data_IF_741839376261
#
_entry.id   IF_741839376261
#
_cell.length_a   1.000
_cell.length_b   1.000
_cell.length_c   1.000
_cell.angle_alpha   90.00
_cell.angle_beta   90.00
_cell.angle_gamma   90.00
#
_symmetry.space_group_name_H-M   'P 1'
#
loop_
_entity.id
_entity.type
_entity.pdbx_description
1 polymer ?
#
# COMPACT_ATOMS: atom_id res chain seq x y z
N UNK A 1 7.91 11.79 5.53
CA UNK A 1 6.47 11.26 5.45
C UNK A 1 6.03 11.24 6.76
N UNK A 2 4.94 12.21 6.41
CA UNK A 2 3.67 12.17 7.43
C UNK A 2 2.27 11.65 7.61
N UNK A 3 2.09 11.51 6.56
CA UNK A 3 0.60 10.98 6.62
C UNK A 3 0.09 9.91 5.45
N UNK A 4 -0.92 9.31 5.66
CA UNK A 4 -1.45 7.90 4.82
C UNK A 4 -0.77 6.80 5.42
N UNK A 5 -1.16 5.80 5.82
CA UNK A 5 -0.45 4.52 6.38
C UNK A 5 0.20 3.68 5.10
N UNK A 6 -0.49 4.08 4.05
CA UNK A 6 0.14 3.40 2.95
C UNK A 6 1.21 3.56 2.11
N UNK A 7 1.38 4.96 2.27
CA UNK A 7 2.50 5.97 1.82
C UNK A 7 3.24 5.88 2.84
N UNK A 8 3.41 6.43 3.91
CA UNK A 8 4.42 5.21 5.11
C UNK A 8 4.90 4.28 5.14
N UNK A 9 3.94 3.41 4.59
CA UNK A 9 5.08 2.00 4.25
C UNK A 9 5.64 1.89 3.40
N UNK A 10 5.13 2.32 2.28
CA UNK A 10 6.08 2.56 0.98
C UNK A 10 7.07 2.93 1.36
N UNK A 11 7.61 4.50 1.62
CA UNK A 11 8.41 5.35 2.17
C UNK A 11 9.34 4.80 3.36
N UNK A 12 9.14 3.20 4.19
CA UNK A 12 10.15 2.39 4.82
C UNK A 12 11.09 2.18 3.83
N UNK A 13 10.81 1.82 2.59
CA UNK A 13 11.69 1.48 1.56
C UNK A 13 12.87 2.81 1.42
N UNK A 14 12.78 3.80 1.14
CA UNK A 14 13.40 5.07 1.43
C UNK A 14 14.51 5.38 2.63
N UNK A 15 13.60 5.12 4.29
CA UNK A 15 14.37 5.42 4.82
C UNK A 15 15.91 3.97 5.03
N UNK A 16 15.45 2.82 4.47
CA UNK A 16 16.06 1.92 4.30
C UNK A 16 17.28 1.82 2.97
N UNK A 17 17.42 2.83 2.34
CA UNK A 17 18.07 3.49 0.94
C UNK A 17 19.17 4.20 1.53
N UNK A 18 18.17 5.63 2.42
CA UNK A 18 19.05 6.69 3.40
C UNK A 18 20.37 5.81 3.81
N UNK A 19 19.61 4.60 4.75
CA UNK A 19 20.90 4.08 5.57
C UNK A 19 21.54 3.78 4.79
N UNK A 20 21.57 3.00 3.43
CA UNK A 20 22.56 2.95 2.59
C UNK A 20 23.27 3.66 2.12
N UNK A 21 22.82 5.06 1.48
CA UNK A 21 23.47 5.75 1.14
C UNK A 21 24.50 6.49 1.84
N UNK A 22 24.06 6.59 3.41
CA UNK A 22 24.66 7.22 3.95
C UNK A 22 25.07 6.50 5.34
N UNK A 23 26.00 5.46 5.26
CA UNK A 23 26.09 4.66 6.38
C UNK A 23 26.60 4.89 7.36
N UNK A 24 26.02 4.91 8.96
CA UNK A 24 26.41 5.51 10.12
C UNK A 24 25.24 6.47 10.25
N UNK A 25 24.71 7.48 9.11
CA UNK A 25 23.84 8.45 9.87
C UNK A 25 22.81 8.18 10.89
N UNK A 26 22.21 9.05 11.70
CA UNK A 26 21.19 9.15 12.60
C UNK A 26 19.94 9.43 11.68
N UNK A 27 18.68 8.67 11.60
CA UNK A 27 17.69 9.21 10.77
C UNK A 27 16.24 9.44 11.62
N UNK A 28 16.23 10.36 11.62
CA UNK A 28 15.13 11.13 12.65
C UNK A 28 13.34 10.89 11.50
N UNK A 29 12.47 10.63 11.85
CA UNK A 29 11.79 10.36 10.81
C UNK A 29 10.48 11.43 11.69
N UNK A 30 10.24 12.07 10.60
CA UNK A 30 9.23 13.16 11.02
C UNK A 30 7.73 12.57 10.50
N UNK A 31 6.50 12.13 11.39
CA UNK A 31 5.26 11.40 11.47
C UNK A 31 3.93 11.66 12.00
N UNK A 32 2.74 11.68 11.34
CA UNK A 32 1.86 12.05 12.35
C UNK A 32 1.92 10.67 13.07
N UNK A 33 0.93 11.06 13.90
CA UNK A 33 0.34 10.08 15.39
C UNK A 33 -0.59 9.07 15.18
N UNK A 34 -1.35 9.95 13.95
CA UNK A 34 -2.64 8.82 13.57
C UNK A 34 -1.71 7.42 12.26
N UNK A 35 -0.30 7.83 11.96
CA UNK A 35 0.47 7.11 11.07
C UNK A 35 1.78 6.38 11.82
N UNK A 36 1.62 7.01 12.76
CA UNK A 36 3.48 6.55 13.60
C UNK A 36 3.40 5.16 13.53
N UNK A 37 2.02 4.43 14.01
CA UNK A 37 2.54 2.75 14.47
C UNK A 37 2.66 2.04 13.29
N UNK A 38 2.89 2.66 11.83
CA UNK A 38 3.43 2.21 11.20
C UNK A 38 5.17 1.79 10.70
N UNK A 39 5.66 2.72 11.69
CA UNK A 39 7.09 2.69 11.75
C UNK A 39 7.62 2.15 13.12
N UNK A 40 7.01 1.61 14.21
CA UNK A 40 6.86 0.98 15.17
C UNK A 40 8.48 0.00 15.07
N UNK A 41 9.40 0.05 15.44
CA UNK A 41 10.16 -0.99 15.82
C UNK A 41 11.23 -1.01 14.16
N UNK A 42 11.06 0.42 13.36
CA UNK A 42 11.40 -0.37 12.15
C UNK A 42 13.35 0.23 12.30
N UNK A 43 14.03 -0.81 11.79
CA UNK A 43 15.65 -0.79 12.15
C UNK A 43 16.28 0.15 11.45
N UNK A 44 15.51 0.89 10.25
CA UNK A 44 16.38 2.22 9.39
C UNK A 44 15.39 3.27 10.02
N UNK A 45 15.26 3.36 11.18
CA UNK A 45 14.70 4.93 11.66
C UNK A 45 15.20 4.80 13.53
N UNK A 46 16.32 5.59 13.49
CA UNK A 46 16.93 5.96 14.84
C UNK A 46 15.55 6.69 15.51
N UNK A 47 15.68 7.53 15.22
CA UNK A 47 14.36 8.69 16.26
C UNK A 47 13.12 8.86 15.27
N UNK A 48 11.82 9.05 16.27
CA UNK A 48 10.60 9.84 15.36
C UNK A 48 10.52 10.68 16.14
N UNK A 49 10.40 11.76 15.42
CA UNK A 49 9.93 13.21 15.59
C UNK A 49 8.18 12.88 15.08
N UNK A 50 7.27 12.98 16.10
CA UNK A 50 5.83 12.80 16.46
C UNK A 50 5.13 14.98 16.19
N UNK A 51 4.46 14.50 15.18
CA UNK A 51 3.82 15.68 14.26
C UNK A 51 2.32 15.68 14.56
N UNK A 52 1.56 16.16 15.36
CA UNK A 52 0.28 16.90 15.83
C UNK A 52 -0.36 17.39 14.40
N UNK A 53 -1.12 16.97 13.54
CA UNK A 53 -1.70 17.25 12.46
C UNK A 53 -3.31 17.42 12.83
N UNK A 54 -3.97 18.83 12.71
CA UNK A 54 -5.28 19.02 13.23
C UNK A 54 -6.31 18.40 12.17
N UNK A 55 -7.33 17.70 12.18
CA UNK A 55 -8.16 16.44 11.83
C UNK A 55 -9.06 17.40 10.58
N UNK A 56 -8.63 18.89 10.58
CA UNK A 56 -9.25 19.67 9.08
C UNK A 56 -8.29 19.33 8.11
N UNK A 57 -9.30 18.84 6.94
CA UNK A 57 -8.22 19.01 5.89
C UNK A 57 -7.63 20.14 5.42
N UNK A 58 -7.65 21.34 5.45
CA UNK A 58 -7.56 22.62 5.36
C UNK A 58 -6.44 23.39 6.11
N UNK A 59 -6.66 22.67 7.70
CA UNK A 59 -5.85 23.23 8.37
C UNK A 59 -4.20 22.35 8.69
N UNK A 60 -4.65 20.89 8.22
CA UNK A 60 -3.70 19.96 7.70
C UNK A 60 -2.80 20.16 6.77
N UNK A 61 -2.81 20.62 5.65
CA UNK A 61 -2.06 21.76 4.93
C UNK A 61 -1.24 22.36 5.41
N UNK A 62 -1.46 23.66 5.82
CA UNK A 62 -1.48 24.97 6.58
C UNK A 62 0.18 24.27 7.33
N UNK A 63 -0.39 23.33 8.38
CA UNK A 63 0.46 22.75 8.95
C UNK A 63 1.81 21.66 8.69
N UNK A 64 1.72 20.66 7.33
CA UNK A 64 2.79 19.96 6.75
C UNK A 64 3.56 21.33 6.40
N UNK A 65 2.92 22.76 5.66
CA UNK A 65 3.63 23.61 5.03
C UNK A 65 4.56 24.30 5.86
N UNK A 66 3.99 24.75 7.33
CA UNK A 66 4.90 24.89 8.27
C UNK A 66 6.46 24.21 8.70
N UNK A 67 5.80 22.63 9.15
CA UNK A 67 6.79 22.02 9.40
C UNK A 67 7.50 21.63 8.22
N UNK A 68 7.50 21.98 7.36
CA UNK A 68 8.33 21.37 6.27
C UNK A 68 9.50 22.64 6.31
N UNK A 69 9.27 24.04 6.57
CA UNK A 69 9.53 25.39 7.02
C UNK A 69 10.86 24.64 7.50
N UNK A 70 9.91 24.57 9.09
CA UNK A 70 10.58 24.53 10.03
C UNK A 70 11.93 23.27 10.12
N UNK A 71 11.38 21.89 9.46
CA UNK A 71 12.40 21.45 8.74
C UNK A 71 13.57 21.70 8.01
N UNK A 72 13.57 22.68 7.36
CA UNK A 72 14.38 23.64 6.49
C UNK A 72 14.99 24.60 7.28
N UNK A 73 14.62 25.11 8.32
CA UNK A 73 15.29 26.04 9.33
C UNK A 73 16.00 25.52 9.84
N UNK A 74 16.11 24.11 10.62
CA UNK A 74 16.76 23.05 11.61
C UNK A 74 18.04 22.63 10.52
N UNK A 75 17.94 22.18 8.98
CA UNK A 75 18.59 22.12 8.61
C UNK A 75 19.57 23.28 8.48
N UNK A 76 19.49 24.46 7.63
CA UNK A 76 19.56 25.71 7.90
C UNK A 76 20.93 26.40 8.73
N UNK A 77 20.40 25.88 10.36
CA UNK A 77 21.05 25.92 11.47
C UNK A 77 22.17 24.87 11.76
N UNK A 78 22.37 23.94 11.14
CA UNK A 78 22.84 22.77 11.34
C UNK A 78 22.58 21.98 12.49
N UNK A 79 21.18 21.47 12.65
CA UNK A 79 20.48 19.96 13.43
C UNK A 79 20.67 19.53 12.32
N UNK A 80 19.99 19.21 11.27
CA UNK A 80 20.30 18.15 10.65
C UNK A 80 21.15 18.69 9.22
N UNK A 81 22.34 17.58 8.77
CA UNK A 81 22.78 17.40 7.54
C UNK A 81 22.17 17.21 6.33
N UNK A 82 20.73 16.78 6.67
CA UNK A 82 19.88 16.75 5.04
C UNK A 82 18.77 16.09 5.80
N UNK A 83 17.87 17.07 4.72
CA UNK A 83 16.22 16.88 5.14
C UNK A 83 15.40 16.17 3.50
N UNK A 84 15.01 15.12 3.85
CA UNK A 84 14.16 14.45 2.69
C UNK A 84 12.72 14.57 2.61
N UNK A 85 11.88 15.09 1.81
CA UNK A 85 10.17 15.35 1.80
C UNK A 85 10.06 14.51 1.39
N UNK A 86 9.37 13.04 1.45
CA UNK A 86 8.94 12.07 0.17
C UNK A 86 7.32 12.32 0.50
N UNK A 87 6.48 13.21 1.06
CA UNK A 87 5.02 13.41 1.21
C UNK A 87 4.41 14.15 -0.20
N UNK A 88 3.88 12.94 -1.25
CA UNK A 88 3.30 13.16 -2.04
C UNK A 88 2.67 15.11 -2.29
N UNK A 89 1.78 15.16 -1.11
CA UNK A 89 1.06 16.10 -1.62
C UNK A 89 1.22 16.81 -0.43
N UNK A 90 1.32 18.41 -0.51
CA UNK A 90 0.97 19.61 -1.38
C UNK A 90 2.63 19.40 -2.61
N UNK A 91 3.40 19.47 -1.95
CA UNK A 91 4.92 19.56 -2.48
C UNK A 91 5.37 18.76 -3.98
N UNK A 92 5.10 17.48 -3.77
CA UNK A 92 5.73 16.46 -4.47
C UNK A 92 5.00 15.91 -5.60
N UNK A 93 4.12 16.56 -6.40
CA UNK A 93 3.39 15.62 -7.27
C UNK A 93 4.28 16.00 -8.66
N UNK A 94 5.02 17.05 -8.58
CA UNK A 94 5.73 17.35 -9.74
C UNK A 94 6.64 16.18 -9.98
N UNK A 95 7.02 15.27 -8.86
CA UNK A 95 7.92 13.48 -9.17
C UNK A 95 6.94 12.19 -9.61
N UNK A 96 5.21 12.61 -9.77
CA UNK A 96 4.64 11.95 -10.27
C UNK A 96 5.39 11.10 -11.80
N UNK A 97 5.05 9.87 -11.83
CA UNK A 97 5.24 8.46 -13.06
C UNK A 97 4.15 7.87 -13.05
N UNK A 98 3.24 8.06 -12.70
CA UNK A 98 2.12 7.37 -13.18
C UNK A 98 1.68 6.76 -11.59
N UNK A 99 1.84 6.76 -10.53
CA UNK A 99 2.08 5.60 -9.53
C UNK A 99 2.35 6.31 -8.41
N UNK A 100 1.64 6.34 -7.20
CA UNK A 100 1.87 6.94 -6.01
C UNK A 100 3.46 6.63 -5.49
N UNK A 101 3.54 5.26 -5.61
CA UNK A 101 4.87 4.67 -5.11
C UNK A 101 6.18 5.30 -5.34
N UNK A 102 5.93 5.26 -7.25
CA UNK A 102 7.02 6.17 -7.83
C UNK A 102 7.25 7.24 -7.87
N UNK A 103 5.71 8.04 -7.32
CA UNK A 103 6.26 9.65 -6.71
C UNK A 103 6.66 9.33 -5.56
N UNK A 104 6.66 8.54 -4.63
CA UNK A 104 7.19 8.68 -3.10
C UNK A 104 8.81 8.98 -3.27
N UNK A 105 9.19 7.20 -4.12
CA UNK A 105 10.87 7.40 -4.37
C UNK A 105 11.47 7.76 -5.29
N UNK A 106 10.96 8.46 -6.48
CA UNK A 106 11.40 9.73 -7.02
C UNK A 106 11.38 11.47 -6.39
N UNK A 107 10.91 11.46 -5.12
CA UNK A 107 11.03 12.73 -4.06
C UNK A 107 12.28 12.47 -3.35
N UNK A 108 12.96 11.22 -3.36
CA UNK A 108 14.45 11.10 -2.83
C UNK A 108 15.75 11.68 -4.36
N UNK A 109 16.35 12.26 -3.57
CA UNK A 109 17.30 11.91 -5.01
C UNK A 109 18.24 11.68 -5.64
N UNK A 110 18.49 10.28 -4.52
CA UNK A 110 19.08 9.08 -5.05
C UNK A 110 18.21 8.26 -5.90
N UNK A 111 18.99 6.93 -6.77
CA UNK A 111 17.80 5.84 -7.32
C UNK A 111 18.05 4.97 -5.82
N UNK A 112 16.92 4.26 -5.82
CA UNK A 112 16.36 3.69 -5.02
C UNK A 112 17.04 1.76 -5.34
N UNK A 113 18.00 1.45 -4.55
CA UNK A 113 18.38 0.21 -4.68
C UNK A 113 18.54 -0.61 -4.08
N UNK A 114 17.79 -0.42 -3.13
CA UNK A 114 16.95 -1.69 -2.36
C UNK A 114 16.23 -2.12 -2.37
N UNK A 115 16.12 -3.31 -2.33
CA UNK A 115 14.85 -4.16 -2.32
C UNK A 115 13.82 -3.45 -1.67
N UNK A 116 12.37 -3.06 -2.60
CA UNK A 116 11.50 -2.09 -2.62
C UNK A 116 10.14 -3.09 -1.87
N UNK A 117 10.42 -3.64 -1.34
CA UNK A 117 9.33 -4.31 -0.32
C UNK A 117 9.56 -3.07 1.04
N UNK A 118 8.38 -2.69 1.38
CA UNK A 118 8.15 -1.92 2.83
C UNK A 118 8.72 -2.64 4.11
N UNK A 119 9.23 -1.88 4.56
CA UNK A 119 9.92 -2.70 6.13
C UNK A 119 8.96 -2.58 7.29
N UNK A 120 8.74 -3.78 8.10
CA UNK A 120 7.86 -4.00 9.07
C UNK A 120 8.43 -4.72 9.90
N UNK A 121 8.49 -4.79 11.02
CA UNK A 121 9.15 -5.46 12.32
C UNK A 121 8.23 -5.36 13.77
N UNK A 122 7.97 -6.29 14.03
CA UNK A 122 6.58 -6.36 15.11
C UNK A 122 7.28 -6.92 16.01
N UNK A 123 6.81 -6.04 17.32
CA UNK A 123 6.98 -6.41 18.80
C UNK A 123 6.05 -8.17 19.06
N UNK A 124 6.88 -8.31 19.78
CA UNK A 124 6.53 -10.08 20.53
C UNK A 124 4.73 -9.88 20.85
N UNK A 125 5.11 -9.21 21.36
CA UNK A 125 3.17 -8.72 21.63
C UNK A 125 2.25 -8.67 20.71
N UNK A 126 2.58 -8.19 20.19
CA UNK A 126 2.08 -8.38 18.76
C UNK A 126 1.62 -9.74 18.04
N UNK A 127 2.54 -10.35 18.12
CA UNK A 127 2.85 -11.38 17.69
C UNK A 127 2.01 -12.41 17.61
N UNK A 128 2.22 -12.38 19.30
CA UNK A 128 1.07 -12.95 20.61
C UNK A 128 -0.45 -12.95 20.50
N UNK A 129 -0.44 -11.59 20.36
CA UNK A 129 -2.21 -11.27 20.42
C UNK A 129 -2.55 -11.49 18.37
N UNK A 130 -1.63 -11.80 17.59
CA UNK A 130 -2.00 -12.67 16.59
C UNK A 130 -2.41 -13.97 16.26
N UNK A 131 -1.26 -14.76 17.36
CA UNK A 131 -1.35 -16.22 17.67
C UNK A 131 -2.81 -16.60 18.44
N UNK A 132 -3.14 -15.29 19.59
CA UNK A 132 -4.20 -15.75 20.07
C UNK A 132 -5.34 -15.57 19.58
N UNK A 133 -5.35 -14.45 18.38
CA UNK A 133 -7.03 -14.32 17.54
C UNK A 133 -6.99 -15.83 16.56
N UNK A 134 -5.41 -15.82 16.48
CA UNK A 134 -5.68 -17.53 15.22
C UNK A 134 -6.62 -19.05 16.15
N UNK A 135 -5.78 -19.05 17.16
CA UNK A 135 -6.15 -20.13 18.16
C UNK A 135 -7.77 -19.53 18.57
N UNK A 136 -8.58 -18.50 18.97
CA UNK A 136 -9.61 -18.52 19.39
C UNK A 136 -10.41 -18.39 18.70
N UNK A 137 -10.23 -18.06 16.81
CA UNK A 137 -11.31 -18.35 15.69
C UNK A 137 -10.28 -19.48 15.39
N UNK A 138 -9.85 -20.37 15.77
CA UNK A 138 -9.54 -21.59 14.91
C UNK A 138 -9.02 -21.44 13.32
N UNK A 139 -8.22 -20.72 12.95
CA UNK A 139 -7.84 -20.64 11.58
C UNK A 139 -7.26 -21.47 11.14
N UNK A 140 -6.35 -22.59 11.71
CA UNK A 140 -5.51 -23.73 11.12
C UNK A 140 -6.89 -24.88 10.85
N UNK A 141 -7.81 -25.02 11.73
CA UNK A 141 -8.80 -25.69 11.37
C UNK A 141 -9.07 -25.70 9.63
N UNK A 142 -9.15 -24.74 9.37
CA UNK A 142 -9.78 -24.86 7.38
C UNK A 142 -8.79 -25.06 6.64
N UNK A 143 -9.47 -25.20 5.74
CA UNK A 143 -8.18 -25.58 4.13
C UNK A 143 -7.92 -24.49 4.04
N UNK A 144 -8.81 -23.22 3.81
CA UNK A 144 -8.48 -22.69 2.65
C UNK A 144 -8.89 -21.23 3.95
N UNK A 145 -8.28 -20.05 4.30
CA UNK A 145 -8.40 -18.70 4.85
C UNK A 145 -7.97 -17.75 4.25
N UNK A 146 -9.18 -17.16 3.63
CA UNK A 146 -9.26 -15.81 3.24
C UNK A 146 -9.07 -14.47 3.95
N UNK A 147 -7.96 -13.13 3.81
CA UNK A 147 -7.91 -12.29 4.20
C UNK A 147 -8.41 -11.43 3.26
N UNK A 148 -9.51 -10.75 3.57
CA UNK A 148 -10.62 -9.54 2.65
C UNK A 148 -10.45 -8.26 2.98
N UNK A 149 -9.58 -7.28 2.35
CA UNK A 149 -9.40 -6.07 2.25
C UNK A 149 -10.92 -5.42 2.10
N UNK A 150 -11.73 -4.85 2.59
CA UNK A 150 -13.35 -4.66 1.75
C UNK A 150 -13.32 -3.03 1.86
N UNK A 151 -12.60 -2.23 1.82
CA UNK A 151 -12.41 -0.69 1.55
C UNK A 151 -11.24 -0.36 1.18
N UNK A 152 -11.37 0.95 0.24
CA UNK A 152 -10.31 1.44 -0.03
C UNK A 152 -10.95 2.93 0.97
N UNK A 153 -10.29 3.89 1.25
CA UNK A 153 -10.83 5.52 1.48
C UNK A 153 -10.00 6.37 -0.07
N UNK A 154 -8.93 5.69 -0.29
CA UNK A 154 -8.25 6.26 -1.81
C UNK A 154 -9.03 6.29 -2.83
N UNK A 155 -10.22 5.72 -2.83
CA UNK A 155 -10.91 5.99 -4.52
C UNK A 155 -10.33 5.23 -5.21
N UNK A 156 -9.38 4.03 -5.60
CA UNK A 156 -8.79 2.89 -5.82
C UNK A 156 -9.87 2.00 -6.38
N UNK A 157 -9.97 1.52 -5.25
CA UNK A 157 -11.23 0.34 -5.56
C UNK A 157 -12.72 0.85 -5.33
N UNK A 158 -13.87 -0.21 -6.06
CA UNK A 158 -14.97 0.20 -5.80
C UNK A 158 -15.64 -0.95 -4.56
N UNK A 159 -15.17 -1.70 -3.94
CA UNK A 159 -15.28 -2.80 -2.76
C UNK A 159 -16.10 -1.90 -1.78
N UNK A 160 -16.75 -2.49 -1.16
CA UNK A 160 -17.10 -2.28 -0.12
C UNK A 160 -17.59 -2.86 0.72
N UNK A 161 -17.61 -2.14 2.09
CA UNK A 161 -18.37 -3.75 3.15
C UNK A 161 -19.80 -4.37 2.59
N UNK A 162 -20.28 -4.33 2.31
CA UNK A 162 -21.75 -5.01 1.52
C UNK A 162 -21.16 -5.55 0.65
N UNK A 163 -20.20 -5.29 -0.41
CA UNK A 163 -20.27 -6.38 -1.08
C UNK A 163 -19.19 -7.03 -1.03
N UNK A 164 -17.83 -6.96 0.00
CA UNK A 164 -17.22 -8.23 0.39
C UNK A 164 -18.12 -9.52 0.87
N UNK A 165 -19.55 -8.48 2.02
CA UNK A 165 -20.01 -9.96 2.54
C UNK A 165 -20.50 -10.55 1.59
N UNK A 166 -21.16 -10.08 0.56
CA UNK A 166 -21.93 -10.83 -0.48
C UNK A 166 -21.04 -11.83 -1.16
N UNK A 167 -20.18 -11.62 -1.27
CA UNK A 167 -19.13 -12.48 -2.14
C UNK A 167 -18.50 -13.52 -1.16
N UNK A 168 -18.16 -12.89 0.40
CA UNK A 168 -18.16 -13.97 1.00
C UNK A 168 -18.96 -14.82 1.82
N UNK A 169 -20.29 -14.60 2.27
CA UNK A 169 -21.40 -15.65 2.20
C UNK A 169 -21.31 -16.70 1.23
N UNK A 170 -21.45 -15.54 -0.09
CA UNK A 170 -21.42 -17.09 -1.36
C UNK A 170 -20.26 -17.78 -1.19
N UNK A 171 -19.46 -17.68 -0.63
CA UNK A 171 -18.02 -18.45 -0.54
C UNK A 171 -18.11 -19.31 0.57
N UNK A 172 -18.24 -19.06 1.56
CA UNK A 172 -18.48 -19.57 2.64
C UNK A 172 -19.73 -21.00 2.37
N UNK A 173 -20.65 -20.61 1.88
CA UNK A 173 -21.73 -21.78 1.33
C UNK A 173 -21.42 -22.10 0.80
N UNK A 174 -20.47 -22.26 -0.98
CA UNK A 174 -19.92 -23.03 -1.71
C UNK A 174 -19.07 -24.11 -1.12
N UNK A 175 -18.29 -23.39 -0.22
CA UNK A 175 -16.71 -24.12 0.62
C UNK A 175 -17.19 -24.34 2.13
N UNK A 176 -17.42 -25.93 2.36
CA UNK A 176 -17.01 -25.84 4.22
C UNK A 176 -15.84 -26.00 4.80
N UNK A 177 -14.52 -26.11 3.89
CA UNK A 177 -13.60 -25.73 5.03
C UNK A 177 -12.80 -24.73 4.40
N UNK A 178 -13.34 -23.50 4.39
CA UNK A 178 -13.44 -21.74 3.72
C UNK A 178 -13.84 -21.14 5.62
N UNK A 179 -13.13 -20.16 5.83
CA UNK A 179 -12.88 -19.45 6.41
C UNK A 179 -12.76 -17.86 6.12
N UNK A 180 -13.44 -16.82 6.30
CA UNK A 180 -12.99 -15.79 5.30
C UNK A 180 -13.01 -14.57 6.80
N UNK A 181 -11.92 -13.77 6.55
CA UNK A 181 -11.51 -12.75 7.48
C UNK A 181 -11.67 -11.57 6.86
N UNK A 182 -12.91 -10.86 7.14
CA UNK A 182 -12.96 -9.09 6.74
C UNK A 182 -12.12 -8.57 7.58
N UNK A 183 -10.93 -7.75 7.09
CA UNK A 183 -10.13 -6.70 7.64
C UNK A 183 -11.06 -5.35 7.76
N UNK A 184 -11.07 -5.03 8.43
CA UNK A 184 -12.12 -3.61 8.46
C UNK A 184 -12.26 -3.15 9.72
N UNK A 185 -12.48 -1.43 10.09
CA UNK A 185 -12.30 -1.20 11.53
C UNK A 185 -13.96 -0.72 12.04
N UNK A 186 -14.86 -1.08 10.38
CA UNK A 186 -16.40 -0.74 10.94
C UNK A 186 -16.97 -2.24 11.56
N UNK A 187 -18.11 -2.12 12.82
CA UNK A 187 -18.55 -2.80 13.19
C UNK A 187 -19.58 -3.64 12.27
N UNK A 188 -19.38 -4.96 11.89
CA UNK A 188 -20.34 -5.71 11.24
C UNK A 188 -21.47 -6.12 12.02
N UNK A 189 -22.50 -6.40 11.45
CA UNK A 189 -24.17 -6.38 12.75
C UNK A 189 -24.38 -7.83 12.56
N UNK A 190 -23.65 -8.93 11.60
CA UNK A 190 -24.29 -10.13 11.94
C UNK A 190 -22.95 -10.60 10.67
N UNK A 191 -22.41 -12.05 11.34
CA UNK A 191 -21.67 -12.63 10.41
C UNK A 191 -21.90 -14.12 10.61
N UNK A 192 -21.82 -14.83 9.28
CA UNK A 192 -21.75 -16.04 9.64
C UNK A 192 -20.75 -16.56 10.00
N UNK A 193 -20.67 -18.38 10.95
CA UNK A 193 -19.69 -18.74 11.72
C UNK A 193 -18.19 -18.90 10.91
N UNK A 194 -18.31 -18.65 9.32
CA UNK A 194 -16.77 -18.53 9.53
C UNK A 194 -16.72 -17.55 8.32
N UNK A 195 -17.34 -16.46 8.69
CA UNK A 195 -16.89 -14.92 8.56
C UNK A 195 -16.77 -13.75 9.56
N UNK A 196 -15.68 -13.72 9.79
CA UNK A 196 -14.87 -13.06 11.16
C UNK A 196 -14.50 -12.09 10.83
N UNK A 197 -14.65 -10.92 11.62
CA UNK A 197 -13.51 -9.24 11.30
C UNK A 197 -12.36 -9.78 12.48
N UNK A 198 -11.49 -9.37 11.06
CA UNK A 198 -10.00 -8.81 12.04
C UNK A 198 -9.94 -7.02 12.92
N UNK A 199 -11.13 -6.59 12.82
CA UNK A 199 -11.24 -5.29 13.76
C UNK A 199 -10.29 -5.40 15.16
N UNK A 200 -10.40 -6.56 15.87
CA UNK A 200 -9.47 -6.04 17.03
C UNK A 200 -8.02 -6.36 16.90
N UNK A 201 -7.41 -6.17 15.21
CA UNK A 201 -6.08 -6.54 14.96
C UNK A 201 -5.31 -4.72 14.61
N UNK A 202 -4.68 -4.68 14.56
CA UNK A 202 -4.06 -3.52 14.03
C UNK A 202 -3.86 -3.68 12.62
N UNK A 203 -3.17 -2.56 11.98
CA UNK A 203 -2.79 -2.34 10.48
C UNK A 203 -1.64 -3.62 10.50
N UNK A 204 -0.57 -3.17 11.82
CA UNK A 204 0.80 -3.99 11.69
C UNK A 204 0.74 -5.14 11.91
N UNK A 205 -0.32 -5.90 12.69
CA UNK A 205 -0.59 -7.35 13.05
C UNK A 205 -1.38 -8.02 11.90
N UNK A 206 -1.83 -7.34 11.09
CA UNK A 206 -2.04 -8.20 9.69
C UNK A 206 -1.32 -8.43 8.65
N UNK A 207 -0.13 -8.18 8.88
CA UNK A 207 1.04 -8.84 8.16
C UNK A 207 1.71 -9.90 8.73
N UNK A 208 1.51 -9.89 10.50
CA UNK A 208 1.78 -11.47 10.67
C UNK A 208 0.18 -12.38 10.44
N UNK A 209 -0.85 -12.09 10.26
CA UNK A 209 -2.02 -12.65 10.05
C UNK A 209 -1.90 -13.26 8.82
N UNK A 210 -1.10 -12.61 7.60
CA UNK A 210 -0.60 -13.32 6.24
C UNK A 210 -0.28 -14.41 6.36
N UNK A 211 0.32 -14.89 7.49
CA UNK A 211 1.15 -16.44 7.71
C UNK A 211 0.04 -17.54 7.66
N UNK A 212 -1.13 -17.25 8.56
CA UNK A 212 -1.97 -18.07 8.83
C UNK A 212 -3.01 -17.68 7.33
N UNK A 213 -2.69 -17.28 6.43
CA UNK A 213 -4.18 -16.95 5.48
C UNK A 213 -3.63 -17.80 4.34
N UNK A 214 -4.23 -18.10 2.87
CA UNK A 214 -3.97 -19.25 2.05
C UNK A 214 -4.44 -18.00 0.78
N UNK A 215 -5.20 -17.02 1.03
CA UNK A 215 -5.52 -15.80 -0.33
C UNK A 215 -5.52 -14.63 0.56
N UNK A 216 -5.15 -13.56 -0.64
CA UNK A 216 -5.66 -11.90 -0.03
C UNK A 216 -6.48 -12.07 -1.18
N UNK A 217 -7.95 -11.44 -1.07
CA UNK A 217 -8.85 -10.62 -1.34
C UNK A 217 -8.39 -9.33 -0.84
N UNK A 218 -8.17 -8.41 -2.31
CA UNK A 218 -7.36 -7.44 -1.88
C UNK A 218 -8.43 -6.05 -2.75
N UNK A 219 -8.03 -4.51 -2.10
CA UNK A 219 -8.73 -3.25 -3.39
C UNK A 219 -7.62 -2.69 -3.03
N UNK A 220 -6.08 -2.95 -3.40
CA UNK A 220 -4.92 -2.21 -3.19
C UNK A 220 -5.15 -0.81 -2.16
N UNK A 221 -5.17 -1.12 -0.76
CA UNK A 221 -5.53 -0.37 0.28
C UNK A 221 -4.21 -0.85 1.56
N UNK A 222 -4.69 -0.33 2.42
CA UNK A 222 -3.38 -0.34 3.73
C UNK A 222 -3.83 -2.29 3.91
N UNK A 223 -4.60 -2.85 4.24
CA UNK A 223 -4.03 -4.09 3.84
C UNK A 223 -3.16 -4.89 2.83
N UNK A 224 -3.50 -4.41 1.82
CA UNK A 224 -2.90 -4.93 0.51
C UNK A 224 -1.43 -4.38 0.75
N UNK A 225 -0.97 -3.50 1.02
CA UNK A 225 0.44 -2.95 1.64
C UNK A 225 1.04 -3.40 2.69
N UNK A 226 0.04 -3.87 3.37
CA UNK A 226 1.00 -4.45 4.90
C UNK A 226 1.19 -5.77 4.81
N UNK A 227 0.62 -6.57 3.28
CA UNK A 227 0.59 -7.82 3.20
C UNK A 227 1.36 -7.75 2.20
N UNK A 228 2.63 -6.87 1.46
CA UNK A 228 3.15 -7.04 0.53
C UNK A 228 4.66 -6.97 1.73
N UNK A 229 5.01 -6.37 2.46
CA UNK A 229 5.63 -5.87 3.12
C UNK A 229 7.36 -7.17 3.55
N UNK A 230 7.95 -7.10 3.75
CA UNK A 230 9.18 -8.27 3.85
C UNK A 230 8.82 -9.14 5.59
N UNK A 231 8.47 -8.70 6.13
CA UNK A 231 7.55 -9.38 7.83
C UNK A 231 6.47 -10.56 7.10
N UNK A 232 5.59 -9.70 5.72
CA UNK A 232 4.32 -11.12 5.83
C UNK A 232 4.72 -11.89 4.63
N UNK A 233 3.64 -13.15 4.97
CA UNK A 233 3.75 -13.71 3.67
C UNK A 233 3.52 -13.58 2.54
N UNK A 234 3.88 -13.99 1.35
CA UNK A 234 3.63 -13.48 0.27
C UNK A 234 2.57 -14.68 -0.23
N UNK A 235 1.15 -13.93 0.03
CA UNK A 235 0.08 -14.57 -0.32
C UNK A 235 -0.24 -14.81 -1.82
N UNK A 236 -0.95 -15.27 -2.58
CA UNK A 236 -1.54 -15.34 -3.65
C UNK A 236 -2.51 -14.08 -3.15
N UNK A 237 -2.69 -13.25 -4.29
CA UNK A 237 -3.63 -12.09 -4.15
C UNK A 237 -4.65 -12.52 -5.24
N UNK A 238 -5.43 -11.59 -5.43
CA UNK A 238 -6.51 -11.53 -6.14
C UNK A 238 -7.18 -9.62 -5.77
N UNK A 239 -7.24 -8.93 -6.83
CA UNK A 239 -7.15 -7.77 -6.55
C UNK A 239 -8.26 -6.56 -7.04
N UNK A 240 -9.53 -6.21 -6.31
CA UNK A 240 -10.43 -5.60 -7.00
C UNK A 240 -10.41 -4.23 -7.27
N UNK A 241 -10.14 -3.53 -8.77
CA UNK A 241 -9.66 -2.21 -8.47
C UNK A 241 -10.44 -1.57 -9.95
N UNK A 242 -10.81 0.09 -9.39
CA UNK A 242 -10.99 1.37 -10.33
C UNK A 242 -9.97 1.15 -11.58
N UNK A 243 -10.56 1.62 -12.97
CA UNK A 243 -9.48 1.93 -13.76
C UNK A 243 -9.31 3.30 -13.52
N UNK A 244 -8.35 3.86 -12.56
CA UNK A 244 -7.93 4.99 -11.91
C UNK A 244 -7.31 5.71 -12.92
N UNK A 245 -7.75 7.68 -12.46
CA UNK A 245 -6.58 8.52 -13.35
C UNK A 245 -5.47 9.09 -12.14
N UNK A 246 -4.52 8.88 -12.24
CA UNK A 246 -3.40 9.65 -11.09
C UNK A 246 -3.32 8.67 -10.18
N UNK A 247 -2.97 9.24 -8.80
CA UNK A 247 -3.05 8.76 -7.38
C UNK A 247 -3.86 7.73 -7.44
N UNK A 248 -5.38 7.72 -7.92
CA UNK A 248 -6.25 6.63 -7.88
C UNK A 248 -5.99 5.74 -8.75
N UNK A 249 -4.92 5.51 -9.74
CA UNK A 249 -4.36 4.08 -10.24
C UNK A 249 -3.55 3.84 -8.94
N UNK A 250 -3.89 2.21 -8.98
CA UNK A 250 -2.93 1.67 -7.75
C UNK A 250 -2.78 0.03 -8.00
N UNK A 251 -2.24 -0.42 -9.14
CA UNK A 251 -1.57 -1.72 -9.54
C UNK A 251 -0.71 -2.39 -8.85
N UNK A 252 -0.89 -2.65 -7.85
CA UNK A 252 -0.06 -3.62 -7.25
C UNK A 252 0.43 -4.41 -8.04
N UNK A 253 0.80 -5.05 -9.65
CA UNK A 253 1.20 -5.75 -10.36
C UNK A 253 1.93 -5.13 -11.14
N UNK A 254 1.76 -3.62 -11.39
CA UNK A 254 2.20 -3.24 -12.82
C UNK A 254 3.28 -2.36 -11.78
N UNK A 255 3.18 -1.83 -9.95
CA UNK A 255 4.13 -1.54 -9.23
C UNK A 255 5.41 -2.25 -8.76
N UNK A 256 5.05 -3.71 -8.71
CA UNK A 256 5.89 -4.77 -8.19
C UNK A 256 6.74 -5.12 -9.35
N UNK A 257 5.85 -5.01 -10.96
CA UNK A 257 7.08 -5.22 -11.75
C UNK A 257 7.98 -4.44 -11.98
N UNK A 258 7.54 -2.99 -12.09
CA UNK A 258 8.24 -1.95 -12.05
C UNK A 258 9.70 -2.03 -11.21
N UNK A 259 9.83 -2.43 -10.04
CA UNK A 259 10.53 -2.68 -9.23
C UNK A 259 11.11 -4.09 -8.99
N UNK A 260 10.91 -4.91 -9.80
CA UNK A 260 11.80 -6.28 -10.09
C UNK A 260 10.88 -7.28 -9.06
N UNK A 261 9.82 -6.92 -7.86
CA UNK A 261 9.13 -7.98 -7.42
C UNK A 261 8.42 -8.82 -8.44
N UNK A 262 8.04 -10.00 -7.59
CA UNK A 262 7.56 -11.11 -7.80
C UNK A 262 5.74 -10.54 -8.47
N UNK A 263 5.44 -10.50 -9.54
CA UNK A 263 4.03 -10.67 -9.82
C UNK A 263 3.24 -11.91 -10.21
N UNK A 264 3.94 -13.36 -10.10
CA UNK A 264 3.08 -14.46 -10.50
C UNK A 264 1.50 -15.08 -9.81
N UNK A 265 2.14 -14.19 -8.81
CA UNK A 265 0.85 -14.60 -7.80
C UNK A 265 -0.15 -13.37 -7.58
N UNK A 266 -0.44 -12.55 -8.24
CA UNK A 266 -1.11 -11.46 -8.68
C UNK A 266 -2.25 -11.65 -10.26
N UNK A 267 -3.54 -11.33 -9.40
CA UNK A 267 -4.94 -11.51 -10.51
C UNK A 267 -5.37 -10.27 -10.17
N UNK A 268 -5.61 -8.91 -10.95
CA UNK A 268 -5.87 -8.17 -10.74
C UNK A 268 -6.99 -7.99 -12.40
N UNK A 269 -8.17 -6.81 -11.54
CA UNK A 269 -9.38 -6.92 -12.42
C UNK A 269 -10.42 -5.93 -11.79
N UNK A 270 -11.21 -5.52 -12.98
CA UNK A 270 -11.91 -4.10 -12.74
C UNK A 270 -13.61 -4.96 -12.84
N UNK A 271 -13.84 -6.37 -12.55
CA UNK A 271 -14.88 -7.01 -12.64
C UNK A 271 -15.72 -6.68 -10.93
N UNK A 272 -17.06 -5.99 -11.03
CA UNK A 272 -17.38 -5.86 -10.06
C UNK A 272 -18.90 -6.66 -9.59
N UNK A 273 -19.01 -7.31 -10.60
CA UNK A 273 -20.23 -8.45 -10.61
C UNK A 273 -19.56 -9.07 -9.65
N UNK A 274 -20.38 -9.30 -8.48
CA UNK A 274 -20.19 -10.09 -6.96
C UNK A 274 -20.37 -11.73 -7.42
N UNK A 275 -20.94 -12.03 -8.32
CA UNK A 275 -21.27 -13.50 -8.99
C UNK A 275 -19.85 -13.90 -9.49
N UNK A 276 -19.46 -13.42 -10.37
CA UNK A 276 -18.58 -13.08 -11.59
C UNK A 276 -17.19 -13.16 -10.15
N UNK A 277 -17.10 -12.41 -9.61
CA UNK A 277 -15.65 -12.47 -8.20
C UNK A 277 -16.04 -13.85 -7.36
N UNK A 278 -17.29 -13.81 -7.10
CA UNK A 278 -17.51 -15.54 -6.40
C UNK A 278 -16.74 -16.49 -7.22
N UNK A 279 -16.78 -16.44 -8.78
CA UNK A 279 -16.41 -17.48 -9.68
C UNK A 279 -14.92 -17.58 -9.83
N UNK A 280 -14.42 -16.02 -9.98
CA UNK A 280 -13.00 -16.41 -9.83
C UNK A 280 -12.64 -16.66 -8.52
N UNK A 281 -12.84 -16.26 -7.45
CA UNK A 281 -12.52 -16.82 -6.45
C UNK A 281 -12.42 -17.98 -6.04
N UNK A 282 -13.30 -18.92 -6.36
CA UNK A 282 -13.54 -19.89 -6.35
C UNK A 282 -12.56 -20.92 -7.36
N UNK A 283 -13.01 -20.23 -8.58
CA UNK A 283 -11.61 -20.92 -9.27
C UNK A 283 -9.86 -21.32 -9.30
N UNK A 284 -9.85 -19.69 -8.21
CA UNK A 284 -8.11 -19.87 -7.69
C UNK A 284 -8.39 -20.69 -6.24
N UNK A 285 -9.16 -20.82 -5.83
CA UNK A 285 -9.47 -22.10 -4.48
C UNK A 285 -9.10 -23.27 -4.88
N UNK A 286 -9.50 -23.28 -6.08
CA UNK A 286 -10.03 -25.17 -6.82
C UNK A 286 -8.67 -25.08 -7.30
N UNK A 287 -7.94 -24.21 -8.30
CA UNK A 287 -6.89 -24.88 -9.09
C UNK A 287 -5.62 -24.12 -8.94
N UNK A 288 -5.41 -22.62 -7.80
CA UNK A 288 -4.37 -22.17 -7.73
C UNK A 288 -4.34 -20.88 -8.53
N UNK A 289 -3.80 -20.10 -8.32
CA UNK A 289 -3.65 -18.79 -9.03
C UNK A 289 -2.84 -17.90 -10.51
N UNK A 290 -1.75 -19.24 -10.25
CA UNK A 290 -1.48 -19.49 -11.54
C UNK A 290 -1.69 -19.81 -12.88
N UNK A 291 -2.95 -21.14 -12.16
CA UNK A 291 -3.39 -21.51 -13.82
C UNK A 291 -4.74 -20.57 -13.96
N UNK A 292 -5.52 -19.83 -12.51
CA UNK A 292 -6.20 -19.20 -13.11
C UNK A 292 -6.06 -17.87 -14.00
N UNK A 293 -4.73 -16.92 -13.74
CA UNK A 293 -4.15 -15.91 -13.57
C UNK A 293 -4.06 -15.41 -15.26
N UNK A 294 -3.82 -16.53 -16.28
CA UNK A 294 -4.30 -16.19 -17.72
C UNK A 294 -5.93 -15.75 -18.26
N UNK A 295 -6.49 -16.44 -17.08
CA UNK A 295 -8.19 -16.11 -18.32
C UNK A 295 -8.55 -14.80 -17.36
N UNK A 296 -8.06 -14.69 -16.05
CA UNK A 296 -8.81 -13.49 -14.84
C UNK A 296 -7.82 -11.97 -14.70
N UNK A 297 -6.37 -12.70 -14.99
CA UNK A 297 -5.64 -11.24 -15.10
C UNK A 297 -5.64 -9.89 -15.88
N UNK A 298 -6.37 -9.30 -16.09
CA UNK A 298 -6.26 -7.77 -16.31
C UNK A 298 -5.03 -6.81 -16.10
N UNK A 299 -4.28 -6.65 -17.13
CA UNK A 299 -2.96 -5.52 -17.69
C UNK A 299 -3.30 -4.38 -17.40
N UNK A 300 -3.04 -4.20 -16.09
CA UNK A 300 -3.84 -2.45 -15.81
C UNK A 300 -2.27 -1.31 -16.06
N UNK A 301 -2.82 -0.41 -16.80
CA UNK A 301 -1.62 0.73 -17.00
C UNK A 301 -2.43 2.20 -16.79
N UNK A 302 -1.48 3.11 -16.19
CA UNK A 302 -1.67 3.93 -16.15
C UNK A 302 -2.23 5.12 -17.52
N UNK A 303 -3.08 5.90 -17.06
CA UNK A 303 -3.95 6.54 -18.43
C UNK A 303 -2.86 7.62 -18.75
N UNK A 304 -2.43 7.60 -19.76
CA UNK A 304 -2.08 9.31 -20.24
C UNK A 304 -2.76 10.19 -19.84
N UNK A 305 -4.29 10.66 -19.47
CA UNK A 305 -5.11 11.42 -19.30
C UNK A 305 -4.38 11.97 -17.80
N UNK A 306 -3.73 10.80 -17.27
CA UNK A 306 -3.08 11.59 -15.42
C UNK A 306 -1.91 12.47 -16.35
N UNK A 307 -1.27 12.29 -17.14
CA UNK A 307 0.13 13.24 -17.28
C UNK A 307 -0.67 14.52 -17.58
N UNK A 308 -1.56 13.96 -18.46
CA UNK A 308 -1.77 15.75 -18.85
C UNK A 308 -2.37 16.66 -18.08
N UNK A 309 -3.01 15.72 -16.74
CA UNK A 309 -3.95 15.79 -15.32
C UNK A 309 -2.34 17.25 -15.02
N UNK A 310 -1.61 16.29 -14.54
CA UNK A 310 -0.69 17.07 -13.72
C UNK A 310 0.35 17.84 -14.31
N UNK A 311 0.33 17.84 -15.60
CA UNK A 311 1.41 18.56 -16.17
C UNK A 311 0.54 19.92 -16.56
N UNK A 312 -0.26 19.58 -16.68
CA UNK A 312 -1.25 21.29 -17.22
C UNK A 312 -1.59 21.67 -15.91
N UNK A 313 -1.90 20.86 -14.75
CA UNK A 313 -1.67 21.48 -13.30
C UNK A 313 -0.55 22.79 -12.89
N UNK A 314 0.56 21.91 -13.64
CA UNK A 314 2.28 22.90 -13.23
C UNK A 314 2.44 23.81 -14.56
N UNK A 315 1.80 23.70 -15.37
CA UNK A 315 2.49 24.51 -16.80
C UNK A 315 1.28 25.96 -16.79
N UNK A 316 -0.25 25.87 -16.01
CA UNK A 316 -0.60 27.13 -15.64
C UNK A 316 -0.30 27.42 -14.95
N UNK A 317 0.13 27.08 -13.80
CA UNK A 317 1.13 28.00 -12.87
C UNK A 317 2.52 28.92 -13.21
N UNK A 318 2.78 28.31 -14.43
CA UNK A 318 3.95 29.21 -15.06
C UNK A 318 5.42 28.44 -14.41
N UNK A 319 4.75 26.99 -13.70
CA UNK A 319 5.80 25.85 -13.19
C UNK A 319 6.59 25.06 -14.35
N UNK A 320 7.01 25.59 -15.81
CA UNK A 320 7.34 24.73 -16.59
C UNK A 320 8.47 23.64 -16.31
N UNK A 321 9.16 23.94 -15.46
CA UNK A 321 9.97 22.63 -15.47
C UNK A 321 9.37 21.51 -14.36
N UNK A 322 8.20 22.02 -13.65
CA UNK A 322 7.87 20.74 -12.92
C UNK A 322 7.11 20.01 -13.79
N UNK A 323 6.35 20.55 -14.80
CA UNK A 323 5.60 20.01 -15.57
C UNK A 323 6.39 19.15 -16.33
N UNK A 324 7.53 19.70 -16.76
CA UNK A 324 8.71 18.68 -17.75
C UNK A 324 9.44 17.58 -17.04
N UNK A 325 9.38 17.72 -15.72
CA UNK A 325 9.74 16.90 -14.87
C UNK A 325 8.69 15.62 -14.84
N UNK A 326 7.26 15.96 -14.30
CA UNK A 326 6.17 14.49 -15.08
C UNK A 326 6.48 14.06 -16.03
N UNK A 327 6.01 14.66 -17.14
CA UNK A 327 6.30 14.52 -18.62
C UNK A 327 7.48 13.58 -18.43
N UNK A 328 8.90 13.81 -17.85
CA UNK A 328 10.02 12.70 -18.34
C UNK A 328 9.46 11.56 -17.42
N UNK A 329 9.45 11.95 -15.97
CA UNK A 329 9.16 10.46 -15.66
C UNK A 329 8.20 9.74 -15.58
N UNK A 330 7.15 10.57 -16.21
CA UNK A 330 6.03 9.53 -16.45
C UNK A 330 6.67 8.28 -18.01
N UNK A 331 7.14 9.67 -19.39
CA UNK A 331 7.62 8.35 -20.15
C UNK A 331 8.71 7.37 -20.01
N UNK A 332 9.32 7.79 -18.77
CA UNK A 332 10.73 7.03 -18.61
C UNK A 332 10.13 5.81 -17.91
N UNK A 333 9.28 5.95 -16.89
CA UNK A 333 8.24 4.85 -16.15
C UNK A 333 7.79 3.42 -17.38
N UNK A 334 6.52 4.08 -18.27
CA UNK A 334 5.82 3.76 -18.78
C UNK A 334 6.18 3.07 -20.34
N UNK A 335 7.28 3.52 -21.13
CA UNK A 335 7.36 3.69 -22.37
C UNK A 335 8.77 3.53 -22.31
N UNK A 336 9.83 3.75 -21.97
CA UNK A 336 11.34 3.23 -21.90
C UNK A 336 11.67 1.68 -21.46
N UNK A 337 12.12 0.74 -22.37
CA UNK A 337 12.44 -0.31 -22.20
C UNK A 337 13.05 -0.46 -21.08
N UNK A 338 13.11 -1.00 -20.43
CA UNK A 338 13.99 -1.73 -19.17
C UNK A 338 15.10 -2.47 -20.01
N UNK A 339 16.27 -1.42 -20.47
CA UNK A 339 17.97 -2.63 -20.34
C UNK A 339 17.69 -3.37 -19.08
N UNK A 340 17.91 -4.08 -18.84
CA UNK A 340 17.77 -4.81 -17.69
C UNK A 340 18.67 -4.40 -16.60
N UNK A 341 19.15 -4.63 -15.06
CA UNK A 341 19.89 -3.78 -14.34
C UNK A 341 21.15 -4.70 -14.55
N UNK A 342 22.27 -3.61 -15.08
CA UNK A 342 23.78 -3.61 -14.70
C UNK A 342 23.88 -4.29 -13.63
#
# INVERSE_FOLDING_TARGET
MLVSNGDCLLATVVAKQIKKDYPGCHLTWAISDLCRPVIYNNPDVDEVWEVELPDKKAGEKKERLRFCADALERKASGEFDEVFFTQVYPSNVYHFDGTTRGTIYNAYPHPVTVDARPVVRLYDTEIDRVRRFVLQNRLNDHKHVILFECSSFSGQSFVTPGWSLKVAESLVTKFEGLLVIISTHIELKYLHPRIITAASLTIRENAELTKHCTLLVGCSSGITWISVTDWAKRLPMIQFLRRGIGFTFASVAYDHHYWGLDTSKIIETTERDPGRAVEMISAVLENGIEICKPRYHQKLKPRFISLLKYSFMFFRRGKFGKSLNIARNFIRRNYRRKDGPS
#
